data_IF_718730594808
#
_entry.id   IF_718730594808
#
_cell.length_a   1.000
_cell.length_b   1.000
_cell.length_c   1.000
_cell.angle_alpha   90.00
_cell.angle_beta   90.00
_cell.angle_gamma   90.00
#
_symmetry.space_group_name_H-M   'P 1'
#
loop_
_entity.id
_entity.type
_entity.pdbx_description
1 polymer ?
#
# COMPACT_ATOMS: atom_id res chain seq x y z
N UNK A 1 -20.33 -4.49 1.75
CA UNK A 1 -18.91 -4.75 1.77
C UNK A 1 -17.58 -3.92 0.97
N UNK A 2 -17.69 -4.16 -0.59
CA UNK A 2 -17.36 -4.10 -1.66
C UNK A 2 -17.14 -2.32 -1.26
N UNK A 3 -17.89 -1.85 -1.66
CA UNK A 3 -17.64 -0.25 -1.78
C UNK A 3 -17.00 0.67 0.02
N UNK A 4 -16.96 -0.38 0.91
CA UNK A 4 -16.52 -0.04 1.62
C UNK A 4 -15.01 -0.46 1.61
N UNK A 5 -14.53 -1.08 1.37
CA UNK A 5 -12.98 -1.52 0.96
C UNK A 5 -12.38 -0.48 0.21
N UNK A 6 -13.20 -0.25 -1.40
CA UNK A 6 -13.24 0.43 -2.38
C UNK A 6 -13.23 2.38 -1.46
N UNK A 7 -13.77 2.67 -0.90
CA UNK A 7 -13.64 3.84 0.07
C UNK A 7 -12.76 3.93 0.98
N UNK A 8 -12.12 2.68 1.45
CA UNK A 8 -10.98 2.35 2.51
C UNK A 8 -9.32 2.50 1.57
N UNK A 9 -9.85 2.15 -0.15
CA UNK A 9 -8.35 2.66 -0.73
C UNK A 9 -8.57 3.74 -0.56
N UNK A 10 -9.69 4.43 -1.42
CA UNK A 10 -9.61 5.92 -2.11
C UNK A 10 -9.04 6.62 -0.80
N UNK A 11 -9.39 6.56 0.69
CA UNK A 11 -9.10 7.45 1.62
C UNK A 11 -7.72 7.27 1.85
N UNK A 12 -6.94 5.86 1.61
CA UNK A 12 -5.13 5.62 2.03
C UNK A 12 -4.80 6.25 0.47
N UNK A 13 -5.34 6.77 -0.60
CA UNK A 13 -4.72 6.93 -1.70
C UNK A 13 -4.45 8.67 -1.52
N UNK A 14 -5.46 9.09 -1.08
CA UNK A 14 -5.35 10.76 -0.21
C UNK A 14 -4.72 11.11 0.60
N UNK A 15 -4.84 9.53 2.00
CA UNK A 15 -3.84 10.24 3.10
C UNK A 15 -2.50 10.34 2.68
N UNK A 16 -2.33 9.41 1.83
CA UNK A 16 -0.86 9.14 1.48
C UNK A 16 -0.21 10.12 0.41
N UNK A 17 -0.78 10.67 -0.23
CA UNK A 17 -0.40 11.94 -1.17
C UNK A 17 -0.82 13.47 -0.11
N UNK A 18 -1.64 13.26 0.83
CA UNK A 18 -1.81 14.27 1.77
C UNK A 18 -0.28 14.81 2.77
N UNK A 19 -0.26 12.99 3.49
CA UNK A 19 1.22 12.73 4.33
C UNK A 19 2.24 13.11 3.55
N UNK A 20 2.79 12.52 2.71
CA UNK A 20 3.67 13.40 1.50
C UNK A 20 3.88 14.83 1.41
N UNK A 21 2.98 15.54 1.15
CA UNK A 21 2.87 16.82 1.60
C UNK A 21 3.54 17.39 2.64
N UNK A 22 2.72 17.02 3.66
CA UNK A 22 2.89 17.24 5.26
C UNK A 22 4.82 17.08 5.52
N UNK A 23 5.24 16.02 5.00
CA UNK A 23 6.61 15.63 4.76
C UNK A 23 7.82 16.61 4.46
N UNK A 24 6.74 16.37 3.26
CA UNK A 24 7.69 17.95 2.42
C UNK A 24 7.97 18.92 2.83
N UNK A 25 7.37 19.53 3.87
CA UNK A 25 7.80 21.14 4.29
C UNK A 25 8.72 20.64 5.81
N UNK A 26 8.37 19.50 6.43
CA UNK A 26 9.45 19.57 7.83
C UNK A 26 10.21 19.16 7.52
N UNK A 27 11.08 18.43 6.38
CA UNK A 27 12.55 17.51 6.29
C UNK A 27 13.92 18.06 7.08
N UNK A 28 13.86 19.65 7.40
CA UNK A 28 15.10 19.69 8.50
C UNK A 28 14.94 19.36 9.90
N UNK A 29 14.31 18.47 10.26
CA UNK A 29 14.20 17.78 11.89
C UNK A 29 14.39 15.95 11.44
N UNK A 30 15.20 15.32 10.57
CA UNK A 30 15.26 14.01 10.69
C UNK A 30 16.35 13.26 10.56
N UNK A 31 16.47 12.48 11.39
CA UNK A 31 17.95 11.46 11.57
C UNK A 31 17.91 10.97 10.49
N UNK A 32 19.34 11.62 9.54
CA UNK A 32 19.45 10.63 8.48
C UNK A 32 20.12 9.21 8.49
N UNK A 33 20.51 8.42 9.52
CA UNK A 33 20.28 7.35 9.63
C UNK A 33 19.34 6.56 9.48
N UNK A 34 18.16 7.15 10.67
CA UNK A 34 16.98 6.44 10.51
C UNK A 34 16.56 6.64 9.23
N UNK A 35 16.58 7.64 8.62
CA UNK A 35 15.76 8.04 7.02
C UNK A 35 16.55 7.03 6.22
N UNK A 36 18.10 6.79 6.09
CA UNK A 36 18.62 5.93 5.36
C UNK A 36 18.32 4.29 5.21
N UNK A 37 18.10 3.68 6.77
CA UNK A 37 17.40 2.28 7.11
C UNK A 37 15.74 2.24 6.44
N UNK A 38 15.24 3.32 6.74
CA UNK A 38 13.62 3.61 5.95
C UNK A 38 13.48 3.53 4.61
N UNK A 39 14.55 4.23 4.12
CA UNK A 39 14.56 4.20 2.04
C UNK A 39 15.02 2.84 1.96
N UNK A 40 16.17 2.08 2.33
CA UNK A 40 16.12 1.00 2.17
C UNK A 40 15.17 0.00 2.45
N UNK A 41 14.38 0.10 2.71
CA UNK A 41 13.11 -0.36 2.74
C UNK A 41 12.20 -0.22 2.52
N UNK A 42 12.06 0.92 1.62
CA UNK A 42 11.21 1.12 1.20
C UNK A 42 11.42 0.90 -0.44
N UNK A 43 12.90 0.72 -0.80
CA UNK A 43 13.34 0.23 -1.77
C UNK A 43 13.13 -1.42 -2.26
N UNK A 44 13.35 -1.84 -1.14
CA UNK A 44 12.79 -3.52 -0.89
C UNK A 44 11.23 -3.75 -1.28
N UNK A 45 10.74 -3.11 -0.71
CA UNK A 45 9.20 -3.32 -0.73
C UNK A 45 8.42 -2.81 -2.11
N UNK A 46 9.22 -1.49 -2.82
CA UNK A 46 9.64 -1.53 -3.93
C UNK A 46 9.14 -2.73 -5.42
N UNK A 47 9.74 -3.64 -5.02
CA UNK A 47 9.55 -5.15 -5.66
C UNK A 47 8.39 -5.88 -5.51
N UNK A 48 7.89 -5.65 -4.38
CA UNK A 48 6.69 -6.80 -4.06
C UNK A 48 5.84 -7.12 -4.95
N UNK A 49 5.02 -5.70 -5.28
CA UNK A 49 4.60 -6.39 -6.89
C UNK A 49 4.63 -6.83 -7.76
N UNK A 50 6.50 -6.80 -8.36
CA UNK A 50 6.71 -7.91 -9.03
C UNK A 50 6.77 -9.43 -8.82
N UNK A 51 7.16 -9.37 -7.54
CA UNK A 51 7.39 -10.70 -6.36
C UNK A 51 6.18 -11.28 -6.75
N UNK A 52 4.81 -10.68 -5.95
CA UNK A 52 3.79 -11.27 -5.79
C UNK A 52 3.18 -12.04 -7.27
N UNK A 53 3.46 -11.03 -8.44
CA UNK A 53 3.08 -11.40 -9.76
C UNK A 53 3.37 -12.51 -10.18
N UNK A 54 5.06 -12.74 -10.13
CA UNK A 54 5.74 -13.62 -10.40
C UNK A 54 5.14 -14.99 -9.97
N UNK A 55 5.08 -14.67 -8.55
CA UNK A 55 4.96 -15.92 -7.12
C UNK A 55 3.17 -16.33 -8.23
N UNK A 56 1.89 -15.93 -8.10
CA UNK A 56 1.19 -16.09 -8.60
C UNK A 56 1.00 -16.75 -10.13
N UNK A 57 1.97 -16.08 -11.43
CA UNK A 57 1.74 -16.64 -12.35
C UNK A 57 2.24 -18.12 -12.45
N UNK A 58 3.58 -18.14 -11.29
CA UNK A 58 4.10 -19.74 -10.82
C UNK A 58 2.55 -20.67 -10.52
N UNK A 59 1.74 -19.77 -9.62
CA UNK A 59 0.81 -21.16 -8.83
C UNK A 59 -0.50 -21.35 -9.58
N UNK A 60 -0.89 -20.23 -10.71
CA UNK A 60 -1.30 -20.54 -11.89
C UNK A 60 -1.45 -21.57 -12.89
N UNK A 61 0.04 -21.06 -13.72
CA UNK A 61 0.58 -22.27 -14.55
C UNK A 61 1.15 -23.74 -14.03
N UNK A 62 1.02 -24.09 -12.02
CA UNK A 62 1.27 -25.06 -12.41
C UNK A 62 0.28 -25.93 -11.47
N UNK A 63 -0.44 -25.20 -10.84
CA UNK A 63 -1.37 -25.46 -9.80
C UNK A 63 -2.95 -24.77 -9.67
N UNK A 64 -3.77 -23.77 -10.33
CA UNK A 64 -4.86 -23.47 -10.25
C UNK A 64 -5.41 -22.80 -11.73
N UNK A 65 -5.51 -23.64 -12.33
CA UNK A 65 -6.25 -23.46 -13.59
C UNK A 65 -7.42 -23.14 -13.80
N UNK A 66 -8.30 -22.75 -12.24
CA UNK A 66 -9.48 -22.15 -12.63
C UNK A 66 -9.45 -21.25 -11.81
N UNK A 67 -10.51 -19.68 -11.77
CA UNK A 67 -10.53 -18.90 -11.36
C UNK A 67 -8.83 -17.84 -11.33
N UNK A 68 -8.30 -18.07 -12.08
CA UNK A 68 -7.12 -17.53 -12.21
C UNK A 68 -7.02 -15.90 -12.03
N UNK A 69 -8.41 -15.69 -12.88
CA UNK A 69 -8.63 -13.80 -12.89
C UNK A 69 -8.77 -13.43 -11.64
N UNK A 70 -9.70 -14.15 -10.11
CA UNK A 70 -9.90 -13.88 -9.48
C UNK A 70 -8.91 -13.55 -8.46
N UNK A 71 -8.11 -14.80 -8.49
CA UNK A 71 -7.05 -15.15 -7.38
C UNK A 71 -6.21 -13.96 -8.11
N UNK A 72 -5.56 -13.50 -9.29
CA UNK A 72 -4.86 -12.30 -9.60
C UNK A 72 -5.39 -11.34 -8.98
N UNK A 73 -6.34 -10.57 -9.12
CA UNK A 73 -7.34 -9.79 -8.77
C UNK A 73 -6.57 -9.64 -7.36
N UNK A 74 -7.44 -10.65 -6.61
CA UNK A 74 -7.33 -10.64 -5.02
C UNK A 74 -5.81 -10.13 -4.86
N UNK A 75 -4.95 -11.46 -5.18
CA UNK A 75 -3.64 -11.12 -4.60
C UNK A 75 -2.98 -9.58 -4.74
N UNK A 76 -3.10 -9.06 -5.72
CA UNK A 76 -2.86 -7.67 -6.21
C UNK A 76 -3.30 -6.70 -5.54
N UNK A 77 -4.54 -7.03 -5.26
CA UNK A 77 -5.33 -5.82 -4.15
C UNK A 77 -5.16 -6.10 -3.40
N UNK A 78 -4.80 -7.42 -2.35
CA UNK A 78 -3.76 -7.37 -1.34
C UNK A 78 -2.33 -6.94 -1.09
N UNK A 79 -1.62 -7.09 -2.14
CA UNK A 79 -0.34 -6.42 -2.25
C UNK A 79 -0.06 -5.30 -1.88
N UNK A 80 -1.17 -4.25 -2.40
CA UNK A 80 -0.81 -2.43 -1.95
C UNK A 80 -1.28 -2.54 -1.27
N UNK A 81 -2.71 -3.07 -0.38
CA UNK A 81 -2.39 -2.52 1.58
C UNK A 81 -1.36 -3.20 2.15
N UNK A 82 -0.71 -4.27 1.94
CA UNK A 82 0.57 -4.27 2.37
C UNK A 82 1.70 -3.48 1.94
N UNK A 83 1.77 -2.87 0.87
CA UNK A 83 2.78 -1.51 0.51
C UNK A 83 2.20 -0.62 0.94
N UNK A 84 1.39 -0.05 0.97
CA UNK A 84 0.48 1.18 1.80
C UNK A 84 0.72 0.79 3.64
N UNK A 85 0.72 -0.15 4.37
CA UNK A 85 1.12 -0.11 5.62
C UNK A 85 2.20 0.26 5.78
N UNK A 86 3.83 -0.41 4.99
CA UNK A 86 4.99 0.20 4.98
C UNK A 86 5.31 1.55 4.92
N UNK A 87 4.54 2.45 3.64
CA UNK A 87 4.87 3.91 3.45
C UNK A 87 4.01 4.24 4.38
N UNK A 88 3.26 4.01 5.13
CA UNK A 88 2.63 5.04 6.33
C UNK A 88 3.13 4.61 7.48
N UNK A 89 4.15 3.50 7.71
CA UNK A 89 4.99 3.25 8.32
C UNK A 89 6.30 4.12 8.57
N UNK A 90 6.86 3.96 7.80
CA UNK A 90 7.75 5.20 7.04
C UNK A 90 7.34 6.38 7.05
N UNK A 91 6.34 7.16 6.86
CA UNK A 91 5.82 8.48 7.33
C UNK A 91 5.31 8.38 8.77
N UNK A 92 4.91 8.07 9.54
CA UNK A 92 4.89 7.67 10.83
C UNK A 92 6.37 7.94 11.51
N UNK A 93 7.35 7.00 11.78
CA UNK A 93 8.62 6.91 12.02
C UNK A 93 9.48 8.69 11.93
N UNK A 94 8.82 9.15 10.61
CA UNK A 94 9.70 10.28 10.23
C UNK A 94 8.76 11.40 10.22
N UNK A 95 7.45 11.50 11.01
CA UNK A 95 7.18 12.25 11.67
C UNK A 95 6.76 12.29 13.12
N UNK A 96 7.09 11.37 13.64
CA UNK A 96 7.01 10.85 15.05
C UNK A 96 7.37 12.21 16.14
N UNK A 97 8.49 13.06 15.97
CA UNK A 97 8.68 13.81 16.40
C UNK A 97 8.20 15.28 16.10
N UNK A 98 7.51 15.27 15.15
CA UNK A 98 7.12 16.64 14.61
C UNK A 98 5.23 17.11 15.09
N UNK A 99 4.15 16.20 15.11
CA UNK A 99 3.13 17.13 15.31
C UNK A 99 2.52 15.52 15.79
N UNK A 100 1.81 15.82 17.07
CA UNK A 100 1.17 14.66 17.76
C UNK A 100 0.01 14.13 16.93
N UNK A 101 -1.12 15.22 16.01
CA UNK A 101 -2.18 14.77 15.75
C UNK A 101 -1.72 13.70 14.32
N UNK A 102 -0.80 14.61 13.26
CA UNK A 102 -0.48 13.83 12.19
C UNK A 102 0.33 12.72 12.51
N UNK A 103 1.20 12.33 13.44
CA UNK A 103 1.68 10.82 13.80
C UNK A 103 0.53 9.78 14.28
N UNK A 104 -1.05 10.52 15.05
CA UNK A 104 -1.70 9.53 15.49
C UNK A 104 -2.56 9.15 13.82
N UNK A 105 -2.74 10.11 13.06
CA UNK A 105 -3.50 9.64 11.57
C UNK A 105 -2.76 8.91 11.04
N UNK A 106 -1.60 8.64 10.98
CA UNK A 106 -0.64 7.72 9.96
C UNK A 106 -0.31 6.30 10.13
N UNK A 107 -0.80 6.34 11.52
CA UNK A 107 -0.26 5.20 13.12
C UNK A 107 -1.67 4.72 12.26
N UNK A 108 -3.14 5.45 12.33
CA UNK A 108 -4.24 4.24 12.92
C UNK A 108 -4.15 4.02 10.93
N UNK A 109 -3.62 4.68 9.68
CA UNK A 109 -3.33 4.31 8.49
C UNK A 109 -2.61 3.33 8.32
N UNK A 110 -1.84 2.78 9.02
CA UNK A 110 -0.86 1.31 9.02
C UNK A 110 -2.29 0.49 9.31
N UNK A 111 -2.34 0.69 10.77
CA UNK A 111 -3.88 -0.13 11.14
C UNK A 111 -4.48 -0.99 10.55
N UNK A 112 -5.23 0.35 9.38
CA UNK A 112 -6.23 0.11 8.83
C UNK A 112 -5.55 -0.81 7.64
N UNK A 113 -4.40 -0.36 6.84
CA UNK A 113 -4.12 -1.17 5.87
C UNK A 113 -3.66 -2.47 5.94
N UNK A 114 -3.01 -3.04 7.35
CA UNK A 114 -2.77 -3.96 7.73
C UNK A 114 -3.88 -4.55 8.25
N UNK A 115 -4.93 -4.40 8.74
CA UNK A 115 -6.25 -4.91 8.97
C UNK A 115 -6.38 -5.54 7.53
N UNK A 116 -6.64 -4.45 6.53
CA UNK A 116 -7.67 -5.13 5.28
C UNK A 116 -6.82 -5.91 4.91
N UNK A 117 -5.38 -5.74 4.59
CA UNK A 117 -4.70 -6.91 4.03
C UNK A 117 -5.14 -8.34 4.75
N UNK A 118 -5.07 -8.08 6.31
CA UNK A 118 -4.33 -9.58 6.72
C UNK A 118 -6.38 -10.28 6.42
N UNK A 119 -7.36 -9.56 6.67
CA UNK A 119 -9.15 -9.68 6.35
C UNK A 119 -8.81 -10.23 4.64
N UNK A 120 -8.25 -9.48 3.89
CA UNK A 120 -8.72 -10.08 2.68
C UNK A 120 -7.85 -10.96 2.24
N UNK A 121 -6.42 -11.59 2.98
CA UNK A 121 -5.81 -12.03 2.80
C UNK A 121 -6.15 -13.67 2.05
N UNK A 122 -7.50 -14.31 3.06
CA UNK A 122 -7.89 -15.09 2.80
C UNK A 122 -8.82 -14.95 1.16
N UNK A 123 -8.78 -15.89 0.43
CA UNK A 123 -9.67 -15.61 -0.71
C UNK A 123 -11.32 -15.76 -0.48
N UNK A 124 -11.23 -16.37 0.74
CA UNK A 124 -13.16 -16.64 0.96
C UNK A 124 -13.70 -15.39 1.36
N UNK A 125 -12.70 -14.22 1.75
CA UNK A 125 -13.18 -13.14 2.42
C UNK A 125 -13.30 -12.10 1.28
N UNK A 126 -12.26 -12.04 0.54
CA UNK A 126 -12.07 -11.08 -1.09
C UNK A 126 -13.05 -12.01 -1.69
N UNK A 127 -13.55 -12.85 -2.14
CA UNK A 127 -14.61 -13.40 -3.03
C UNK A 127 -16.04 -12.88 -2.02
N UNK A 128 -16.46 -13.24 -1.35
CA UNK A 128 -17.45 -12.46 -0.36
C UNK A 128 -17.30 -11.19 -0.40
N UNK A 129 -16.69 -10.66 -0.21
CA UNK A 129 -16.32 -8.51 -0.32
C UNK A 129 -16.83 -8.07 -1.78
N UNK A 130 -16.26 -8.99 -2.73
CA UNK A 130 -16.68 -8.68 -3.86
C UNK A 130 -17.56 -9.20 -5.02
N UNK A 131 -18.02 -10.03 -4.30
CA UNK A 131 -19.15 -11.42 -4.65
C UNK A 131 -20.33 -10.41 -5.94
N UNK A 132 -20.71 -9.54 -5.54
CA UNK A 132 -21.89 -7.96 -6.37
C UNK A 132 -20.81 -7.38 -7.03
N UNK A 133 -19.72 -7.35 -7.49
CA UNK A 133 -18.99 -6.38 -7.87
C UNK A 133 -18.28 -6.34 -8.94
N UNK A 134 -18.30 -5.95 -10.30
CA UNK A 134 -17.67 -6.57 -11.73
C UNK A 134 -16.06 -5.95 -11.33
N UNK A 135 -14.91 -7.59 -11.11
CA UNK A 135 -13.71 -7.46 -11.08
C UNK A 135 -13.21 -6.49 -11.16
N UNK A 136 -13.55 -5.90 -12.65
CA UNK A 136 -12.65 -5.02 -12.82
C UNK A 136 -12.69 -3.47 -12.12
N UNK A 137 -13.84 -3.29 -11.49
CA UNK A 137 -13.65 -2.42 -10.34
C UNK A 137 -12.49 -2.16 -9.04
N UNK A 138 -12.61 -3.10 -8.36
CA UNK A 138 -11.35 -3.49 -7.67
C UNK A 138 -9.78 -3.94 -7.98
N UNK A 139 -9.56 -4.31 -9.23
CA UNK A 139 -8.56 -4.03 -10.15
C UNK A 139 -8.28 -2.52 -10.67
N UNK A 140 -9.20 -1.40 -11.13
CA UNK A 140 -8.93 -0.49 -11.32
C UNK A 140 -8.45 0.18 -10.00
N UNK A 141 -9.09 0.30 -8.59
CA UNK A 141 -8.57 0.78 -7.19
C UNK A 141 -7.00 0.10 -6.82
N UNK A 142 -7.01 -0.80 -7.07
CA UNK A 142 -5.25 -1.11 -7.26
C UNK A 142 -4.70 -0.86 -7.86
N UNK A 143 -5.02 -0.56 -9.33
CA UNK A 143 -4.07 -0.16 -10.30
C UNK A 143 -3.76 1.49 -9.84
N UNK A 144 -4.70 2.11 -9.34
CA UNK A 144 -4.32 3.85 -8.54
C UNK A 144 -3.14 3.45 -7.69
N UNK A 145 -3.53 2.92 -6.70
CA UNK A 145 -2.73 2.54 -5.62
C UNK A 145 -1.61 2.13 -5.92
N UNK A 146 -1.14 1.41 -7.09
CA UNK A 146 0.06 1.24 -7.51
C UNK A 146 0.53 2.00 -7.51
N UNK A 147 0.01 2.71 -9.02
CA UNK A 147 0.63 4.33 -8.89
C UNK A 147 1.01 5.14 -7.93
N UNK A 148 0.02 5.74 -7.81
CA UNK A 148 -0.12 6.43 -6.08
C UNK A 148 1.16 6.39 -5.37
N UNK A 149 1.54 5.04 -4.98
CA UNK A 149 2.26 4.34 -4.00
C UNK A 149 3.82 4.53 -4.70
N UNK A 150 4.26 3.93 -6.32
CA UNK A 150 5.14 4.15 -6.64
C UNK A 150 5.59 5.96 -7.41
N UNK A 151 4.54 6.36 -7.79
CA UNK A 151 4.45 7.84 -7.38
C UNK A 151 5.40 8.90 -5.94
N UNK A 152 4.85 8.35 -5.44
CA UNK A 152 5.13 8.67 -3.97
C UNK A 152 6.64 8.70 -3.64
N UNK A 153 6.71 7.13 -3.36
CA UNK A 153 8.31 6.25 -3.56
C UNK A 153 9.21 7.11 -4.03
N UNK A 154 8.90 7.20 -4.94
CA UNK A 154 9.88 7.78 -5.87
C UNK A 154 10.20 9.41 -5.46
N UNK A 155 9.24 9.83 -5.09
CA UNK A 155 9.45 11.42 -4.38
C UNK A 155 9.96 11.91 -3.32
N UNK A 156 9.83 10.62 -2.64
CA UNK A 156 10.43 10.37 -1.00
C UNK A 156 11.96 9.77 -1.19
N UNK A 157 12.38 9.01 -2.24
CA UNK A 157 13.40 8.83 -1.90
C UNK A 157 14.65 9.59 -3.17
N UNK A 158 13.88 10.47 -3.67
CA UNK A 158 14.57 11.36 -4.89
C UNK A 158 14.81 12.63 -4.65
N UNK A 159 14.81 12.98 -2.63
CA UNK A 159 14.45 14.21 -2.60
C UNK A 159 15.90 14.75 -2.04
N UNK A 160 16.76 13.43 -1.46
CA UNK A 160 18.24 13.89 -0.84
C UNK A 160 18.90 14.17 -2.64
N UNK A 161 18.96 14.22 -3.33
CA UNK A 161 19.95 14.55 -4.94
C UNK A 161 19.93 16.01 -5.25
N UNK A 162 19.07 16.95 -4.29
CA UNK A 162 18.97 18.27 -4.68
C UNK A 162 19.47 19.09 -3.54
#
# INVERSE_FOLDING_TARGET
>A
MAYLFLLVSLALVFLLIFSKGVLGKNDGKINSDVKNKLDRMLRIVCFAPIIVFVVIVIFILVHFKSRSYVRLSHAFFVADFWMYSVIFYYITIMTIKMKKLFTSITIIAVGVSVFSAIYLTQLQHYEGVFRSVNLMIPNFFAVVMLVVYYYVNYKLLTKDKK
#
